data_IF_709342214937
#
_entry.id   IF_709342214937
#
_cell.length_a   1.000
_cell.length_b   1.000
_cell.length_c   1.000
_cell.angle_alpha   90.00
_cell.angle_beta   90.00
_cell.angle_gamma   90.00
#
_symmetry.space_group_name_H-M   'P 1'
#
loop_
_entity.id
_entity.type
_entity.pdbx_description
1 polymer ?
#
# COMPACT_ATOMS: atom_id res chain seq x y z
N UNK A 1 17.94 -1.37 -49.40
CA UNK A 1 16.92 -1.81 -49.88
C UNK A 1 17.49 -2.83 -50.78
N UNK A 2 17.35 -4.20 -50.64
CA UNK A 2 16.60 -5.21 -51.55
C UNK A 2 17.05 -6.34 -51.10
N UNK A 3 16.53 -7.86 -51.17
CA UNK A 3 15.28 -8.66 -50.22
C UNK A 3 15.43 -9.65 -50.35
N UNK A 4 13.89 -9.65 -49.23
CA UNK A 4 13.47 -11.39 -49.03
C UNK A 4 14.53 -12.40 -49.99
N UNK A 5 14.86 -13.49 -49.38
CA UNK A 5 15.15 -15.02 -49.81
C UNK A 5 14.34 -15.87 -49.10
N UNK A 6 12.67 -16.43 -49.39
CA UNK A 6 11.99 -17.57 -49.62
C UNK A 6 13.02 -19.03 -49.67
N UNK A 7 12.80 -19.71 -48.59
CA UNK A 7 12.66 -21.13 -48.39
C UNK A 7 11.87 -21.77 -48.23
N UNK A 8 11.43 -22.70 -49.37
CA UNK A 8 10.24 -23.74 -49.06
C UNK A 8 11.13 -24.54 -48.28
N UNK A 9 10.44 -25.55 -47.03
CA UNK A 9 10.66 -26.64 -46.54
C UNK A 9 9.64 -27.08 -47.21
N UNK A 10 9.32 -28.50 -47.19
CA UNK A 10 8.69 -29.56 -47.33
C UNK A 10 8.62 -30.58 -46.37
N UNK A 11 7.54 -30.53 -45.12
CA UNK A 11 7.66 -31.71 -44.56
C UNK A 11 6.62 -32.90 -45.00
N UNK A 12 8.03 -34.32 -44.62
CA UNK A 12 7.12 -35.37 -45.28
C UNK A 12 6.43 -35.52 -44.14
N UNK A 13 5.14 -36.67 -44.34
CA UNK A 13 4.43 -37.30 -43.29
C UNK A 13 5.12 -37.81 -42.67
N UNK A 14 4.43 -37.77 -41.12
CA UNK A 14 4.61 -38.98 -39.63
C UNK A 14 3.43 -39.20 -39.22
N UNK A 15 3.04 -40.97 -39.56
CA UNK A 15 2.04 -41.19 -39.01
C UNK A 15 1.88 -41.28 -37.28
N UNK A 16 0.65 -39.88 -36.90
CA UNK A 16 0.44 -39.98 -35.46
C UNK A 16 -0.27 -41.23 -35.14
N UNK A 17 0.41 -41.92 -33.93
CA UNK A 17 -0.63 -43.35 -33.34
C UNK A 17 -1.79 -42.36 -32.94
N UNK A 18 -3.29 -42.80 -32.74
CA UNK A 18 -4.51 -42.65 -32.79
C UNK A 18 -4.23 -42.35 -31.40
N UNK A 19 -4.39 -41.33 -30.12
CA UNK A 19 -4.98 -40.93 -28.81
C UNK A 19 -5.98 -41.81 -28.50
N UNK A 20 -6.28 -42.91 -27.82
CA UNK A 20 -7.36 -43.37 -27.15
C UNK A 20 -8.24 -42.39 -26.27
N UNK A 21 -8.86 -41.90 -26.46
CA UNK A 21 -9.86 -41.15 -25.63
C UNK A 21 -10.09 -41.49 -24.67
N UNK A 22 -9.59 -41.06 -23.33
CA UNK A 22 -10.07 -42.00 -22.02
C UNK A 22 -11.46 -41.36 -22.07
N UNK A 23 -12.50 -42.42 -21.52
CA UNK A 23 -14.16 -42.13 -21.18
C UNK A 23 -14.37 -40.79 -19.95
N UNK A 24 -15.18 -39.89 -19.92
CA UNK A 24 -15.40 -39.09 -18.96
C UNK A 24 -15.47 -40.01 -18.09
N UNK A 25 -15.75 -41.43 -18.06
CA UNK A 25 -16.19 -41.78 -16.59
C UNK A 25 -14.64 -42.14 -15.92
N UNK A 26 -13.68 -42.70 -16.58
CA UNK A 26 -12.26 -42.98 -16.21
C UNK A 26 -11.48 -41.68 -16.02
N UNK A 27 -11.61 -40.25 -16.18
CA UNK A 27 -11.66 -38.74 -15.88
C UNK A 27 -12.08 -39.23 -14.50
N UNK A 28 -13.17 -38.87 -14.33
CA UNK A 28 -14.05 -38.98 -13.20
C UNK A 28 -13.77 -40.00 -11.74
N UNK A 29 -13.19 -41.14 -11.92
CA UNK A 29 -13.15 -42.07 -11.29
C UNK A 29 -11.47 -41.76 -10.72
N UNK A 30 -10.39 -40.81 -11.40
CA UNK A 30 -9.22 -40.25 -10.45
C UNK A 30 -9.44 -38.80 -9.72
N UNK A 31 -10.28 -38.12 -9.72
CA UNK A 31 -10.88 -37.12 -9.07
C UNK A 31 -11.56 -36.95 -8.37
N UNK A 32 -12.38 -38.79 -7.47
CA UNK A 32 -13.19 -38.66 -6.53
C UNK A 32 -12.68 -38.28 -5.58
N UNK A 33 -11.47 -38.72 -4.90
CA UNK A 33 -11.04 -38.90 -3.48
C UNK A 33 -10.24 -37.17 -2.78
N UNK A 34 -10.28 -36.58 -3.81
CA UNK A 34 -9.59 -35.13 -3.51
C UNK A 34 -10.89 -34.01 -3.11
N UNK A 35 -12.58 -33.96 -3.71
CA UNK A 35 -13.43 -33.08 -3.23
C UNK A 35 -13.88 -32.77 -1.78
N UNK A 36 -13.82 -34.10 -1.39
CA UNK A 36 -14.19 -33.57 0.34
C UNK A 36 -12.97 -33.44 1.38
N UNK A 37 -11.93 -33.61 1.30
CA UNK A 37 -11.10 -32.80 1.83
C UNK A 37 -10.76 -31.63 1.29
N UNK A 38 -10.75 -31.14 0.01
CA UNK A 38 -10.63 -29.68 -0.22
C UNK A 38 -12.06 -29.38 0.28
N UNK A 39 -13.48 -29.52 -0.28
CA UNK A 39 -14.29 -28.87 0.79
C UNK A 39 -14.20 -28.90 2.30
N UNK A 40 -13.50 -29.63 2.84
CA UNK A 40 -13.35 -29.49 4.13
C UNK A 40 -12.39 -28.77 4.43
N UNK A 41 -11.26 -28.35 3.89
CA UNK A 41 -9.92 -27.69 3.52
C UNK A 41 -10.76 -26.14 3.55
N UNK A 42 -11.22 -25.89 2.11
CA UNK A 42 -11.87 -24.75 2.07
C UNK A 42 -12.50 -24.58 2.88
N UNK A 43 -13.63 -25.48 3.58
CA UNK A 43 -14.54 -24.95 4.68
C UNK A 43 -13.77 -24.53 6.33
N UNK A 44 -12.98 -25.30 6.30
CA UNK A 44 -11.78 -24.49 7.40
C UNK A 44 -11.44 -23.52 7.15
N UNK A 45 -10.58 -22.94 5.63
CA UNK A 45 -10.15 -22.24 5.53
C UNK A 45 -11.49 -20.92 5.45
N UNK A 46 -12.29 -20.87 5.45
CA UNK A 46 -13.53 -20.14 5.39
C UNK A 46 -13.77 -19.94 6.36
N UNK A 47 -14.01 -20.96 7.76
CA UNK A 47 -14.39 -20.80 8.82
C UNK A 47 -13.19 -19.98 9.54
N UNK A 48 -11.65 -20.20 9.01
CA UNK A 48 -10.91 -19.78 9.90
C UNK A 48 -10.52 -18.45 9.66
N UNK A 49 -10.87 -17.68 8.34
CA UNK A 49 -11.01 -16.46 8.11
C UNK A 49 -12.16 -15.98 8.38
N UNK A 50 -13.33 -16.40 8.13
CA UNK A 50 -14.88 -16.27 9.22
C UNK A 50 -14.73 -16.27 10.42
N UNK A 51 -13.51 -16.50 11.01
CA UNK A 51 -13.19 -16.35 12.17
C UNK A 51 -12.34 -15.16 12.43
N UNK A 52 -11.21 -14.71 11.39
CA UNK A 52 -10.40 -13.73 11.28
C UNK A 52 -11.51 -12.27 10.87
N UNK A 53 -12.75 -12.63 10.62
CA UNK A 53 -13.84 -11.69 10.31
C UNK A 53 -15.04 -11.51 11.06
N UNK A 54 -14.61 -12.00 12.41
CA UNK A 54 -15.40 -11.86 14.04
C UNK A 54 -15.52 -10.49 13.99
N UNK A 55 -16.93 -9.39 14.37
CA UNK A 55 -16.67 -8.39 14.16
C UNK A 55 -15.62 -7.10 14.24
N UNK A 56 -16.17 -6.32 13.40
CA UNK A 56 -14.63 -5.51 13.07
C UNK A 56 -13.75 -5.36 14.24
N UNK A 57 -12.53 -5.76 14.70
CA UNK A 57 -11.93 -5.12 14.96
C UNK A 57 -11.79 -3.65 14.18
N UNK A 58 -11.74 -2.95 15.20
CA UNK A 58 -12.05 -1.19 15.13
C UNK A 58 -10.77 -0.90 14.55
N UNK A 59 -10.57 -0.51 13.02
CA UNK A 59 -9.43 -0.62 12.66
C UNK A 59 -9.42 1.04 12.69
N UNK A 60 -8.39 1.30 13.94
CA UNK A 60 -7.95 2.73 14.17
C UNK A 60 -6.78 3.58 13.40
N UNK A 61 -7.14 4.33 12.45
CA UNK A 61 -5.64 4.70 11.79
C UNK A 61 -5.52 5.86 12.77
N UNK A 62 -3.92 6.27 13.32
CA UNK A 62 -3.50 7.39 13.93
C UNK A 62 -3.44 8.16 12.68
N UNK A 63 -3.90 9.54 13.17
CA UNK A 63 -3.67 10.77 12.81
C UNK A 63 -2.26 10.64 12.35
N UNK A 64 -1.42 11.22 11.29
CA UNK A 64 -0.71 11.72 10.93
C UNK A 64 -0.96 13.07 11.14
N UNK A 65 0.66 13.11 12.33
CA UNK A 65 0.80 14.50 12.84
C UNK A 65 1.94 15.42 12.02
N UNK A 66 1.55 15.65 10.81
CA UNK A 66 2.13 16.85 10.01
C UNK A 66 2.72 18.12 11.28
N UNK A 67 4.02 16.94 12.00
CA UNK A 67 5.40 17.98 12.24
C UNK A 67 5.83 19.14 11.53
N UNK A 68 5.66 20.30 12.04
CA UNK A 68 6.41 21.38 11.32
C UNK A 68 7.71 21.16 11.32
N UNK A 69 8.20 21.42 10.18
CA UNK A 69 9.71 21.50 9.55
C UNK A 69 11.09 21.81 10.28
N UNK A 70 10.90 22.48 11.66
CA UNK A 70 11.63 22.59 12.51
C UNK A 70 12.77 21.70 12.81
N UNK A 71 12.34 20.14 12.64
CA UNK A 71 12.56 19.62 13.20
C UNK A 71 13.86 18.50 12.00
N UNK A 72 13.66 19.23 10.62
CA UNK A 72 14.41 18.78 9.54
C UNK A 72 15.99 19.10 9.52
N UNK A 73 17.02 17.94 10.13
CA UNK A 73 18.43 18.14 10.21
C UNK A 73 19.12 18.87 9.30
N UNK A 74 18.93 20.29 9.39
CA UNK A 74 19.57 21.29 8.45
C UNK A 74 18.58 22.21 7.36
N UNK A 75 17.48 22.01 7.48
CA UNK A 75 16.17 22.93 6.76
C UNK A 75 16.70 24.11 6.46
N UNK A 76 17.21 25.10 5.48
CA UNK A 76 17.34 26.03 5.31
C UNK A 76 16.14 26.85 5.72
N UNK A 77 14.73 26.23 5.26
CA UNK A 77 13.65 26.69 5.58
C UNK A 77 12.87 26.78 6.92
N UNK A 78 11.58 27.43 6.96
CA UNK A 78 11.47 27.14 8.57
C UNK A 78 9.53 26.67 7.64
N UNK A 79 9.74 26.02 6.90
CA UNK A 79 8.49 25.18 6.16
C UNK A 79 9.22 24.81 5.43
N UNK A 80 7.64 23.89 4.60
CA UNK A 80 7.76 22.95 3.10
C UNK A 80 8.57 23.43 2.27
N UNK A 81 8.18 24.74 1.77
CA UNK A 81 8.27 25.74 1.16
C UNK A 81 9.88 25.23 0.14
N UNK A 82 9.90 24.73 -1.11
CA UNK A 82 11.59 24.75 -2.09
C UNK A 82 11.96 22.84 -1.11
N UNK A 83 10.90 22.60 -0.49
CA UNK A 83 11.57 20.92 0.04
C UNK A 83 11.23 20.12 -1.61
N UNK A 84 12.25 19.25 -2.01
CA UNK A 84 11.84 18.57 -3.60
C UNK A 84 12.36 16.97 -3.64
N UNK A 85 13.13 16.52 -2.07
CA UNK A 85 13.35 15.39 -1.93
C UNK A 85 12.98 15.32 -0.59
N UNK A 86 12.43 13.63 -0.37
CA UNK A 86 12.09 13.29 1.24
C UNK A 86 13.76 13.43 1.98
N UNK A 87 13.72 13.29 3.18
CA UNK A 87 14.55 13.89 4.07
C UNK A 87 15.81 12.64 3.79
N UNK A 88 16.98 13.06 4.09
CA UNK A 88 18.11 12.56 3.46
C UNK A 88 18.63 11.44 4.58
N UNK A 89 18.89 10.41 4.11
CA UNK A 89 20.11 9.33 5.05
C UNK A 89 18.75 8.31 5.83
N UNK A 90 19.32 7.37 6.63
CA UNK A 90 18.21 6.63 7.46
C UNK A 90 18.70 6.81 9.12
N UNK A 91 19.08 7.91 9.15
CA UNK A 91 19.49 8.50 10.68
C UNK A 91 18.32 9.46 11.21
N UNK A 92 17.20 9.70 10.80
CA UNK A 92 16.05 10.33 10.76
C UNK A 92 15.21 9.53 12.21
N UNK A 93 16.07 10.52 13.29
CA UNK A 93 15.45 10.39 14.86
C UNK A 93 14.48 11.17 15.50
N UNK A 94 13.50 11.57 14.50
CA UNK A 94 12.52 12.33 15.48
C UNK A 94 11.32 11.94 16.40
N UNK A 95 11.59 12.31 17.46
CA UNK A 95 10.92 11.99 18.82
C UNK A 95 9.54 11.62 17.89
N UNK A 96 8.69 10.70 18.98
CA UNK A 96 7.75 10.58 18.70
C UNK A 96 6.67 11.28 19.57
N UNK A 97 5.85 11.90 18.42
CA UNK A 97 4.70 13.12 19.17
C UNK A 97 3.94 12.66 20.31
N UNK A 98 4.06 12.78 21.69
CA UNK A 98 3.60 12.95 22.58
C UNK A 98 1.90 12.12 22.67
N UNK A 99 1.66 12.86 22.01
CA UNK A 99 0.42 12.43 21.07
C UNK A 99 0.18 11.10 21.14
N UNK A 100 1.34 10.35 20.22
CA UNK A 100 1.23 9.10 19.52
C UNK A 100 1.64 8.10 21.05
N UNK A 101 1.91 8.39 21.85
CA UNK A 101 2.00 7.89 23.23
C UNK A 101 0.77 7.54 23.97
N UNK A 102 -0.11 9.09 23.71
CA UNK A 102 -1.30 8.98 24.47
C UNK A 102 -2.50 7.54 23.57
N UNK A 103 -2.21 8.07 22.06
CA UNK A 103 -2.85 6.97 21.36
C UNK A 103 -2.63 5.86 21.60
N UNK A 104 -1.74 5.01 21.49
CA UNK A 104 -1.01 3.89 21.78
C UNK A 104 -1.29 3.29 23.30
N UNK A 105 -1.72 3.93 24.18
CA UNK A 105 -2.21 4.17 25.42
C UNK A 105 -3.55 3.92 25.54
N UNK A 106 -4.51 4.87 25.01
CA UNK A 106 -6.01 4.40 25.02
C UNK A 106 -6.29 3.28 24.44
N UNK A 107 -5.35 2.88 23.04
CA UNK A 107 -5.63 1.72 22.31
C UNK A 107 -5.97 0.65 23.42
N UNK A 108 -4.47 0.40 23.62
CA UNK A 108 -4.26 -0.94 24.82
C UNK A 108 -5.20 -0.82 25.79
N UNK A 109 -6.10 0.46 25.89
CA UNK A 109 -6.93 0.43 27.45
C UNK A 109 -8.11 0.06 26.64
N UNK A 110 -8.39 -0.06 25.75
CA UNK A 110 -10.12 -0.41 24.83
C UNK A 110 -10.63 -1.90 25.78
N UNK A 111 -11.16 -2.22 25.69
CA UNK A 111 -11.79 -3.45 25.86
C UNK A 111 -11.87 -4.31 24.61
N UNK A 112 -12.18 -3.59 23.57
CA UNK A 112 -11.71 -4.36 22.18
C UNK A 112 -10.77 -3.27 21.47
N UNK A 113 -9.28 -3.72 21.30
CA UNK A 113 -8.39 -2.83 20.66
C UNK A 113 -8.34 -2.91 19.14
N UNK A 114 -7.92 -1.50 19.11
CA UNK A 114 -8.14 -1.11 17.61
C UNK A 114 -6.20 -1.65 17.18
N UNK A 115 -6.60 -2.10 15.82
CA UNK A 115 -5.30 -2.51 14.98
C UNK A 115 -5.03 -1.15 15.04
N UNK A 116 -3.41 -0.18 14.88
CA UNK A 116 -3.05 1.02 14.87
C UNK A 116 -1.95 1.07 13.66
N UNK A 117 -2.35 1.88 12.85
CA UNK A 117 -1.93 1.67 11.55
C UNK A 117 -0.80 3.23 11.84
N UNK A 118 0.59 2.74 11.77
CA UNK A 118 1.64 4.16 12.63
C UNK A 118 2.44 4.66 11.07
N UNK A 119 1.95 5.45 10.83
CA UNK A 119 2.32 5.94 9.55
C UNK A 119 3.11 7.39 10.04
N UNK A 120 3.73 7.52 11.03
CA UNK A 120 3.99 8.45 11.29
C UNK A 120 5.53 8.66 10.40
N UNK A 121 6.40 8.16 11.38
CA UNK A 121 7.81 7.92 11.14
C UNK A 121 7.96 7.92 9.41
N UNK A 122 6.96 7.21 8.53
CA UNK A 122 7.12 7.29 7.23
C UNK A 122 6.57 8.67 6.54
N UNK A 123 5.46 9.70 7.03
CA UNK A 123 5.13 10.74 6.63
C UNK A 123 6.31 11.52 6.78
N UNK A 124 6.88 11.90 8.03
CA UNK A 124 7.73 12.59 8.16
C UNK A 124 9.01 12.65 7.96
N UNK A 125 9.10 11.31 7.20
CA UNK A 125 10.35 11.37 5.56
C UNK A 125 9.99 12.72 4.46
N UNK A 126 8.90 12.72 4.59
CA UNK A 126 8.45 13.29 3.58
C UNK A 126 7.76 14.80 3.32
N UNK A 127 9.21 15.78 3.32
CA UNK A 127 8.78 17.15 3.46
C UNK A 127 8.43 17.56 2.04
N UNK A 128 8.53 16.50 1.34
CA UNK A 128 8.34 16.81 -0.63
C UNK A 128 7.22 16.99 -0.92
N UNK A 129 6.20 15.90 -0.14
CA UNK A 129 5.27 15.85 -0.35
C UNK A 129 3.69 16.70 -0.05
N UNK A 130 4.31 18.04 0.39
CA UNK A 130 2.86 18.98 0.74
C UNK A 130 3.06 19.84 -0.83
N UNK A 131 1.80 20.22 -0.58
CA UNK A 131 1.23 21.50 -1.22
C UNK A 131 2.25 22.72 -1.01
N UNK A 132 2.41 23.14 -0.42
CA UNK A 132 3.11 24.25 0.08
C UNK A 132 2.24 25.68 -0.53
N UNK A 133 2.91 26.56 -1.31
CA UNK A 133 2.16 27.58 -1.80
C UNK A 133 1.25 27.34 -2.76
N UNK A 134 0.71 25.99 -3.15
CA UNK A 134 0.12 25.64 -4.41
C UNK A 134 -1.14 24.36 -3.96
N UNK A 135 -1.64 25.05 -2.46
CA UNK A 135 -2.78 24.97 -1.75
C UNK A 135 -4.06 25.61 -2.12
N UNK A 136 -4.95 25.21 -3.02
CA UNK A 136 -6.08 25.76 -3.08
C UNK A 136 -6.01 27.39 -3.80
N UNK A 137 -6.97 28.23 -3.64
CA UNK A 137 -6.96 29.35 -4.46
C UNK A 137 -6.11 30.71 -3.59
N UNK A 138 -4.94 30.45 -3.68
CA UNK A 138 -4.20 31.57 -3.45
C UNK A 138 -3.91 32.76 -4.19
N UNK A 139 -4.38 34.11 -3.70
CA UNK A 139 -3.96 35.71 -4.38
C UNK A 139 -2.03 35.31 -5.21
N UNK A 140 -1.48 35.72 -5.82
CA UNK A 140 -0.31 36.44 -6.23
C UNK A 140 0.73 36.67 -5.28
N UNK A 141 0.24 37.78 -4.01
CA UNK A 141 0.65 38.37 -3.11
C UNK A 141 1.00 36.93 -2.00
N UNK A 142 -0.12 36.14 -1.85
CA UNK A 142 -0.09 34.72 -0.56
C UNK A 142 0.99 33.87 -1.46
N UNK A 143 1.22 33.99 -2.53
CA UNK A 143 2.04 32.66 -3.27
C UNK A 143 3.62 33.38 -3.30
N UNK A 144 3.49 34.62 -3.07
CA UNK A 144 4.73 35.30 -2.95
C UNK A 144 5.16 35.66 -1.55
N UNK A 145 4.49 34.64 -0.67
CA UNK A 145 4.99 34.87 0.84
C UNK A 145 5.08 33.36 1.29
N UNK A 146 5.68 32.96 1.31
CA UNK A 146 5.85 30.95 1.92
C UNK A 146 5.64 31.10 3.05
N UNK A 147 6.38 31.75 3.58
CA UNK A 147 6.41 32.15 5.41
C UNK A 147 5.09 31.77 5.72
N UNK A 148 3.72 32.47 5.33
CA UNK A 148 2.62 32.79 5.98
C UNK A 148 1.12 31.79 5.08
N UNK A 149 1.82 31.40 3.97
CA UNK A 149 0.94 30.31 2.88
C UNK A 149 0.86 29.36 2.85
N UNK A 150 2.26 28.71 3.06
CA UNK A 150 2.72 27.30 2.60
C UNK A 150 1.66 26.85 3.87
N UNK A 151 1.34 25.59 2.95
CA UNK A 151 0.53 24.49 3.66
C UNK A 151 1.38 23.43 3.42
N UNK A 152 1.65 22.95 4.86
CA UNK A 152 3.17 21.98 5.43
C UNK A 152 2.33 20.72 5.96
N UNK A 153 0.81 21.20 5.77
CA UNK A 153 -0.27 20.11 7.21
C UNK A 153 -1.26 19.36 6.05
N UNK A 154 -1.32 19.08 4.54
CA UNK A 154 -2.11 18.63 3.44
C UNK A 154 -1.17 17.89 2.47
N UNK A 155 -1.33 17.31 2.04
CA UNK A 155 -0.31 16.09 1.17
C UNK A 155 -0.84 16.28 -0.11
N UNK A 156 -0.06 16.48 -1.25
CA UNK A 156 -0.74 16.32 -2.86
C UNK A 156 -0.60 15.15 -3.25
N UNK A 157 -1.88 14.84 -4.41
CA UNK A 157 -1.98 14.33 -4.70
C UNK A 157 -2.04 13.89 -6.41
N UNK A 158 -1.75 13.31 -7.09
CA UNK A 158 -0.91 11.55 -6.48
C UNK A 158 0.58 12.06 -5.48
N UNK A 159 0.58 11.29 -4.00
CA UNK A 159 1.68 11.68 -3.16
C UNK A 159 1.23 10.33 -1.87
N UNK A 160 2.52 10.92 -0.71
CA UNK A 160 1.68 10.31 0.34
C UNK A 160 0.64 9.18 0.92
N UNK A 161 -0.41 10.22 0.86
CA UNK A 161 -1.83 9.56 0.96
C UNK A 161 -1.82 7.91 0.42
N UNK A 162 -1.38 8.18 -0.90
CA UNK A 162 -1.41 6.36 -1.79
C UNK A 162 -0.60 5.87 -1.04
N UNK A 163 0.53 5.87 -0.38
CA UNK A 163 1.12 4.75 0.34
C UNK A 163 -0.03 4.60 1.46
N UNK A 164 -0.24 5.37 2.28
CA UNK A 164 -0.77 5.17 3.46
C UNK A 164 -2.24 3.95 3.25
N UNK A 165 -3.26 4.60 1.74
CA UNK A 165 -3.93 3.64 1.31
C UNK A 165 -3.38 1.82 1.13
N UNK A 166 -2.30 2.13 0.36
CA UNK A 166 -1.85 0.79 -0.13
C UNK A 166 -1.34 0.13 1.21
N UNK A 167 -0.94 0.61 2.69
CA UNK A 167 -0.55 0.33 3.55
C UNK A 167 -1.87 -0.24 4.46
N UNK A 168 -2.98 0.34 4.33
CA UNK A 168 -3.98 -0.05 5.08
C UNK A 168 -4.72 -1.33 4.13
N UNK A 169 -4.64 -1.44 3.07
CA UNK A 169 -4.91 -2.63 1.97
C UNK A 169 -4.37 -3.69 2.17
N UNK A 170 -3.24 -3.53 2.65
CA UNK A 170 -2.10 -4.47 2.84
C UNK A 170 -2.67 -5.17 4.64
N UNK A 171 -2.74 -4.28 5.26
CA UNK A 171 -3.04 -4.47 6.61
C UNK A 171 -4.64 -5.35 6.79
N UNK A 172 -5.76 -4.57 5.58
CA UNK A 172 -6.83 -5.33 6.05
C UNK A 172 -7.11 -6.72 5.05
N UNK A 173 -6.08 -7.42 4.26
CA UNK A 173 -6.40 -8.14 3.54
C UNK A 173 -5.36 -9.11 3.28
N UNK A 174 -4.27 -8.85 4.03
CA UNK A 174 -2.86 -9.53 4.21
C UNK A 174 -2.44 -9.38 5.16
N UNK A 175 -3.18 -9.26 6.31
CA UNK A 175 -2.30 -9.25 7.93
C UNK A 175 -3.08 -10.33 8.34
#
# INVERSE_FOLDING_TARGET
>A
MNPMSLRRERERGRVVPSRRRLSEAELVSRGKGGGQRELSINRRVRSHVARLMAPPTPFGVTTSVTRYPVEWNGAASKNCFGETAPVGGWNYTAPYPDQTQVIKGVIKAMTSPAALLDITALSELRKDGHPSVYSGDLTPEQRANPDRSADCSHWCLPGLPDTWNLLLYTALFFA
#
